data_IF_036931689575
#
_entry.id   IF_036931689575
#
_cell.length_a   1.000
_cell.length_b   1.000
_cell.length_c   1.000
_cell.angle_alpha   90.00
_cell.angle_beta   90.00
_cell.angle_gamma   90.00
#
_symmetry.space_group_name_H-M   'P 1'
#
loop_
_entity.id
_entity.type
_entity.pdbx_description
1 polymer ?
#
# COMPACT_ATOMS: atom_id res chain seq x y z
N UNK A 1 67.39 -21.79 -50.43
CA UNK A 1 66.77 -20.82 -50.46
C UNK A 1 65.09 -20.97 -50.16
N UNK A 2 64.15 -19.75 -49.85
CA UNK A 2 63.26 -19.99 -48.61
C UNK A 2 62.03 -19.53 -48.66
N UNK A 3 61.24 -19.94 -48.10
CA UNK A 3 59.98 -19.36 -47.38
C UNK A 3 59.09 -20.13 -48.38
N UNK A 4 57.28 -20.37 -47.71
CA UNK A 4 56.76 -19.55 -46.88
C UNK A 4 55.56 -20.57 -46.51
N UNK A 5 55.41 -20.34 -45.12
CA UNK A 5 54.73 -20.97 -44.39
C UNK A 5 53.35 -19.95 -44.38
N UNK A 6 52.21 -20.07 -44.67
CA UNK A 6 50.83 -19.13 -44.02
C UNK A 6 50.08 -19.53 -43.19
N UNK A 7 50.30 -19.37 -41.95
CA UNK A 7 49.12 -19.31 -40.79
C UNK A 7 47.85 -18.46 -40.84
N UNK A 8 46.92 -19.25 -41.51
CA UNK A 8 45.51 -18.84 -41.02
C UNK A 8 45.22 -19.07 -39.66
N UNK A 9 45.76 -17.66 -39.30
CA UNK A 9 44.65 -16.96 -37.92
C UNK A 9 43.26 -17.15 -37.92
N UNK A 10 42.53 -17.98 -37.65
CA UNK A 10 40.92 -17.53 -37.60
C UNK A 10 40.95 -16.73 -36.09
N UNK A 11 40.53 -15.92 -35.87
CA UNK A 11 40.27 -14.59 -35.22
C UNK A 11 39.17 -15.50 -34.24
N UNK A 12 39.09 -16.39 -33.19
CA UNK A 12 37.49 -16.36 -32.33
C UNK A 12 37.25 -15.35 -31.77
N UNK A 13 36.38 -14.38 -31.89
CA UNK A 13 35.56 -13.10 -31.39
C UNK A 13 34.80 -13.83 -30.35
N UNK A 14 35.08 -13.85 -29.42
CA UNK A 14 33.83 -14.87 -28.34
C UNK A 14 33.62 -13.65 -27.48
N UNK A 15 32.32 -13.05 -28.33
CA UNK A 15 31.67 -12.18 -27.37
C UNK A 15 30.74 -12.53 -26.18
N UNK A 16 31.59 -11.96 -25.25
CA UNK A 16 30.48 -12.34 -23.79
C UNK A 16 30.03 -11.62 -23.83
N UNK A 17 28.41 -11.97 -24.02
CA UNK A 17 26.99 -11.29 -23.57
C UNK A 17 26.89 -11.46 -22.32
N UNK A 18 27.40 -9.57 -21.59
CA UNK A 18 27.05 -9.21 -20.47
C UNK A 18 25.65 -8.91 -20.28
N UNK A 19 25.13 -10.48 -19.52
CA UNK A 19 23.94 -10.19 -18.84
C UNK A 19 23.63 -8.83 -17.79
N UNK A 20 23.22 -8.01 -18.31
CA UNK A 20 22.18 -6.96 -17.81
C UNK A 20 21.23 -7.41 -17.03
N UNK A 21 21.31 -7.14 -15.44
CA UNK A 21 20.05 -7.32 -14.83
C UNK A 21 19.37 -6.17 -14.67
N UNK A 22 18.59 -5.83 -15.52
CA UNK A 22 17.63 -4.71 -15.19
C UNK A 22 16.15 -4.99 -15.00
N UNK A 23 15.57 -6.08 -14.86
CA UNK A 23 14.05 -6.32 -14.02
C UNK A 23 13.94 -6.18 -13.16
N UNK A 24 14.50 -6.43 -12.20
CA UNK A 24 14.08 -6.84 -10.07
C UNK A 24 13.62 -5.84 -9.72
N UNK A 25 13.78 -4.14 -9.97
CA UNK A 25 13.31 -2.81 -9.68
C UNK A 25 12.20 -2.64 -9.76
N UNK A 26 11.48 -2.68 -11.41
CA UNK A 26 10.46 -2.47 -12.10
C UNK A 26 9.17 -3.70 -11.49
N UNK A 27 9.76 -5.04 -11.16
CA UNK A 27 8.47 -6.05 -10.79
C UNK A 27 7.99 -6.01 -9.17
N UNK A 28 8.89 -5.38 -8.32
CA UNK A 28 8.76 -5.18 -6.73
C UNK A 28 7.89 -3.81 -7.00
N UNK A 29 7.57 -2.69 -7.70
CA UNK A 29 7.46 -1.36 -7.96
C UNK A 29 5.66 -1.90 -8.80
N UNK A 30 5.64 -3.14 -9.13
CA UNK A 30 4.53 -3.23 -9.91
C UNK A 30 3.41 -3.81 -8.53
N UNK A 31 4.81 -4.91 -8.42
CA UNK A 31 3.79 -5.58 -7.10
C UNK A 31 3.30 -4.70 -5.70
N UNK A 32 4.21 -3.59 -5.60
CA UNK A 32 3.95 -2.76 -4.18
C UNK A 32 2.56 -1.68 -4.65
N UNK A 33 2.44 -1.44 -5.39
CA UNK A 33 1.53 -0.46 -6.46
C UNK A 33 0.55 -1.20 -6.47
N UNK A 34 0.55 -1.75 -7.38
CA UNK A 34 -0.65 -2.50 -8.39
C UNK A 34 -1.36 -3.90 -7.68
N UNK A 35 -0.42 -4.72 -7.39
CA UNK A 35 -0.82 -6.21 -7.20
C UNK A 35 -1.07 -6.47 -5.52
N UNK A 36 -0.49 -5.83 -5.00
CA UNK A 36 -0.47 -6.14 -2.95
C UNK A 36 -1.81 -4.97 -2.58
N UNK A 37 -2.67 -3.91 -3.17
CA UNK A 37 -3.80 -3.61 -2.90
C UNK A 37 -4.50 -4.85 -2.69
N UNK A 38 -4.65 -5.28 -4.14
CA UNK A 38 -6.42 -6.10 -4.70
C UNK A 38 -5.83 -7.55 -3.87
N UNK A 39 -4.38 -7.95 -3.11
CA UNK A 39 -4.49 -9.38 -2.45
C UNK A 39 -5.09 -8.39 -0.99
N UNK A 40 -4.08 -7.04 -0.54
CA UNK A 40 -4.66 -6.80 0.88
C UNK A 40 -6.74 -6.66 0.96
N UNK A 41 -6.89 -6.09 0.02
CA UNK A 41 -8.67 -5.78 0.19
C UNK A 41 -9.45 -7.00 -0.35
N UNK A 42 -8.77 -7.88 -1.32
CA UNK A 42 -10.17 -9.06 -1.97
C UNK A 42 -9.76 -10.55 -1.43
N UNK A 43 -8.30 -10.63 -1.06
CA UNK A 43 -7.68 -11.59 -0.82
C UNK A 43 -7.55 -12.53 0.24
N UNK A 44 -6.93 -11.40 1.25
CA UNK A 44 -6.46 -11.92 2.89
C UNK A 44 -7.48 -11.98 4.17
N UNK A 45 -8.30 -11.23 3.61
CA UNK A 45 -9.28 -12.08 4.64
C UNK A 45 -9.91 -13.04 4.81
N UNK A 46 -9.91 -13.57 3.60
CA UNK A 46 -10.25 -15.26 3.72
C UNK A 46 -9.00 -16.46 3.65
N UNK A 47 -7.93 -15.65 3.12
CA UNK A 47 -6.94 -16.39 2.68
C UNK A 47 -5.53 -16.15 3.09
N UNK A 48 -5.74 -15.60 4.50
CA UNK A 48 -4.91 -15.00 5.43
C UNK A 48 -4.64 -15.57 6.84
N UNK A 49 -3.62 -15.58 7.54
CA UNK A 49 -3.16 -15.75 9.02
C UNK A 49 -4.71 -16.26 9.71
N UNK A 50 -5.98 -15.31 10.20
CA UNK A 50 -6.93 -15.43 10.57
C UNK A 50 -7.88 -16.10 10.06
N UNK A 51 -8.26 -16.53 8.43
CA UNK A 51 -9.18 -17.45 8.02
C UNK A 51 -8.20 -17.89 6.85
N UNK A 52 -8.34 -19.29 6.60
CA UNK A 52 -7.68 -20.12 5.69
C UNK A 52 -8.66 -21.10 4.84
N UNK A 53 -9.58 -20.16 4.15
CA UNK A 53 -10.29 -21.05 3.30
C UNK A 53 -9.67 -22.13 1.84
N UNK A 54 -10.02 -23.19 2.06
CA UNK A 54 -9.38 -24.50 1.51
C UNK A 54 -8.07 -24.38 2.05
N UNK A 55 -7.64 -24.52 2.98
CA UNK A 55 -6.08 -24.42 3.46
C UNK A 55 -5.42 -23.35 3.02
N UNK A 56 -5.44 -22.15 2.36
CA UNK A 56 -5.22 -21.71 1.30
C UNK A 56 -4.50 -20.30 1.76
N UNK A 57 -3.14 -19.88 1.46
CA UNK A 57 -2.37 -18.53 2.09
C UNK A 57 -2.62 -17.70 1.16
N UNK A 58 -2.52 -16.37 0.76
CA UNK A 58 -1.68 -15.32 -0.59
C UNK A 58 -1.29 -14.49 0.72
N UNK A 59 -0.98 -14.09 1.76
CA UNK A 59 -0.69 -13.21 2.70
C UNK A 59 1.37 -12.51 2.93
N UNK A 60 1.72 -13.90 2.23
CA UNK A 60 3.14 -14.24 2.21
C UNK A 60 4.00 -15.11 0.99
N UNK A 61 5.11 -14.31 0.30
CA UNK A 61 6.05 -15.25 -0.46
C UNK A 61 5.43 -16.74 0.21
N UNK A 62 6.24 -16.79 1.28
CA UNK A 62 6.22 -18.44 1.92
C UNK A 62 5.03 -19.44 1.67
N UNK A 63 3.94 -18.79 2.59
CA UNK A 63 2.69 -19.32 1.43
C UNK A 63 2.02 -19.62 0.63
N UNK A 64 2.56 -18.29 -0.60
CA UNK A 64 2.28 -18.64 -1.71
C UNK A 64 2.77 -19.97 -2.34
N UNK A 65 4.18 -20.58 -1.97
CA UNK A 65 4.40 -21.72 -2.14
C UNK A 65 4.10 -23.23 -1.92
N UNK A 66 3.33 -23.00 -0.93
CA UNK A 66 2.11 -23.99 -0.17
C UNK A 66 0.95 -24.42 -1.18
N UNK A 67 0.76 -25.50 -1.48
CA UNK A 67 -0.44 -25.78 -1.82
C UNK A 67 -1.41 -26.09 -0.84
N UNK A 68 -2.79 -25.33 -1.45
CA UNK A 68 -4.03 -25.75 -0.01
C UNK A 68 -4.81 -27.24 -0.37
N UNK A 69 -5.58 -26.94 0.26
CA UNK A 69 -6.54 -28.17 0.29
C UNK A 69 -6.80 -29.28 -1.46
N UNK A 70 -6.33 -28.78 -2.25
CA UNK A 70 -7.12 -28.95 -3.33
C UNK A 70 -6.00 -29.49 -4.31
N UNK A 71 -4.48 -29.38 -3.11
CA UNK A 71 -3.13 -29.97 -3.32
C UNK A 71 -2.36 -29.43 -4.91
N UNK A 72 -3.37 -28.50 -5.63
CA UNK A 72 -2.67 -27.60 -6.46
C UNK A 72 -2.02 -26.33 -6.10
N UNK A 73 -0.78 -25.88 -6.59
CA UNK A 73 -0.26 -24.47 -6.31
C UNK A 73 -1.28 -23.45 -6.56
N UNK A 74 -2.01 -22.48 -5.83
CA UNK A 74 -2.35 -21.37 -6.30
C UNK A 74 -1.88 -20.69 -7.37
N UNK A 75 -0.40 -20.11 -7.31
CA UNK A 75 0.35 -19.15 -7.86
C UNK A 75 1.48 -20.28 -8.45
N UNK A 76 1.45 -20.05 -9.97
CA UNK A 76 2.79 -20.67 -10.53
C UNK A 76 3.49 -19.80 -11.39
N UNK A 77 4.50 -19.04 -10.91
CA UNK A 77 5.37 -18.23 -11.59
C UNK A 77 5.93 -18.42 -13.19
N UNK A 78 5.19 -17.55 -13.81
CA UNK A 78 5.09 -17.39 -15.28
C UNK A 78 3.85 -18.19 -15.86
N UNK A 79 3.42 -19.28 -15.32
CA UNK A 79 2.29 -19.96 -15.89
C UNK A 79 1.12 -19.60 -15.21
N UNK A 80 0.12 -19.02 -15.91
CA UNK A 80 -0.82 -18.04 -15.68
C UNK A 80 -2.14 -18.87 -15.66
N UNK A 81 -1.80 -19.71 -17.10
CA UNK A 81 -3.35 -21.29 -17.09
C UNK A 81 -3.02 -22.43 -15.77
N UNK A 82 -1.41 -22.57 -15.63
CA UNK A 82 -1.66 -23.48 -14.43
C UNK A 82 -2.10 -22.65 -13.11
N UNK A 83 -2.02 -21.79 -12.77
CA UNK A 83 -2.33 -20.97 -11.51
C UNK A 83 -3.67 -21.62 -11.00
N UNK A 84 -4.23 -22.09 -9.71
CA UNK A 84 -5.70 -21.99 -9.78
C UNK A 84 -6.08 -20.71 -9.37
N UNK A 85 -5.61 -20.10 -8.56
CA UNK A 85 -6.08 -18.51 -8.78
C UNK A 85 -6.40 -18.16 -9.63
N UNK A 86 -5.97 -18.27 -10.63
CA UNK A 86 -6.67 -17.61 -12.04
C UNK A 86 -7.73 -18.27 -12.15
N UNK A 87 -8.14 -19.55 -12.38
CA UNK A 87 -9.08 -20.13 -12.86
C UNK A 87 -10.14 -19.74 -11.58
N UNK A 88 -10.21 -19.55 -10.37
CA UNK A 88 -10.95 -19.21 -9.29
C UNK A 88 -11.41 -18.00 -9.14
N UNK A 89 -10.95 -17.19 -9.57
CA UNK A 89 -10.76 -15.38 -10.23
C UNK A 89 -11.76 -15.46 -11.49
N UNK A 90 -11.26 -15.93 -12.44
CA UNK A 90 -12.01 -16.03 -13.70
C UNK A 90 -13.54 -16.93 -13.63
N UNK A 91 -13.59 -17.56 -12.44
CA UNK A 91 -14.85 -18.87 -12.43
C UNK A 91 -14.51 -19.42 -13.76
N UNK A 92 -13.57 -19.98 -13.95
CA UNK A 92 -13.16 -21.26 -14.56
C UNK A 92 -13.45 -22.43 -14.39
N UNK A 93 -13.72 -23.55 -15.10
CA UNK A 93 -14.00 -25.54 -14.39
C UNK A 93 -14.51 -25.35 -13.19
N UNK A 94 -15.55 -24.83 -12.87
CA UNK A 94 -16.79 -24.94 -11.84
C UNK A 94 -15.68 -24.50 -10.59
N UNK A 95 -14.68 -23.82 -10.28
CA UNK A 95 -14.12 -23.14 -9.35
C UNK A 95 -14.12 -21.79 -9.17
N UNK A 96 -14.94 -21.56 -7.76
CA UNK A 96 -15.39 -19.96 -7.75
C UNK A 96 -14.67 -19.55 -6.80
N UNK A 97 -14.02 -18.71 -6.25
CA UNK A 97 -14.48 -18.32 -5.07
C UNK A 97 -14.76 -17.33 -4.31
N UNK A 98 -15.86 -17.71 -3.10
CA UNK A 98 -16.44 -17.02 -2.17
C UNK A 98 -15.98 -15.54 -2.31
N UNK A 99 -16.60 -14.50 -1.93
CA UNK A 99 -17.88 -13.96 -2.29
C UNK A 99 -18.38 -14.10 -3.70
N UNK A 100 -19.79 -14.22 -3.94
CA UNK A 100 -20.07 -14.79 -5.12
C UNK A 100 -19.99 -13.45 -6.43
N UNK A 101 -19.39 -12.24 -6.27
CA UNK A 101 -18.88 -10.99 -7.39
C UNK A 101 -17.57 -11.66 -7.63
N UNK A 102 -17.40 -11.47 -9.56
CA UNK A 102 -16.38 -11.65 -9.49
C UNK A 102 -15.57 -10.25 -9.80
N UNK A 103 -14.13 -10.63 -9.47
CA UNK A 103 -13.33 -9.86 -9.34
C UNK A 103 -13.55 -8.89 -10.75
N UNK A 104 -13.36 -7.06 -10.91
CA UNK A 104 -13.02 -6.20 -11.66
C UNK A 104 -12.27 -6.71 -13.14
N UNK A 105 -12.35 -7.07 -13.81
CA UNK A 105 -11.62 -7.46 -15.02
C UNK A 105 -10.10 -6.66 -15.54
N UNK A 106 -10.21 -5.50 -14.79
CA UNK A 106 -8.59 -4.68 -14.69
C UNK A 106 -7.96 -5.17 -13.25
N UNK A 107 -8.56 -5.98 -12.46
CA UNK A 107 -7.68 -6.45 -11.16
C UNK A 107 -7.28 -7.96 -11.53
N UNK A 108 -8.33 -8.49 -12.08
CA UNK A 108 -7.83 -10.18 -12.20
C UNK A 108 -7.05 -9.97 -13.62
N UNK A 109 -6.91 -9.07 -14.95
CA UNK A 109 -5.41 -8.93 -15.74
C UNK A 109 -4.37 -8.65 -14.66
N UNK A 110 -4.44 -7.54 -13.70
CA UNK A 110 -2.98 -6.99 -12.84
C UNK A 110 -3.18 -8.39 -12.40
N UNK A 111 -3.19 -9.13 -12.07
CA UNK A 111 -2.70 -10.57 -11.01
C UNK A 111 -2.32 -11.28 -12.11
N UNK A 112 -3.06 -11.64 -13.28
CA UNK A 112 -2.42 -12.11 -14.67
C UNK A 112 -1.15 -11.76 -14.71
N UNK A 113 -1.05 -10.69 -15.09
CA UNK A 113 0.30 -9.43 -15.36
C UNK A 113 1.26 -10.21 -14.66
N UNK A 114 1.38 -9.83 -13.37
CA UNK A 114 1.87 -10.31 -11.94
C UNK A 114 2.44 -11.98 -12.74
N UNK A 115 1.40 -12.47 -12.42
CA UNK A 115 2.05 -14.45 -12.65
C UNK A 115 2.76 -14.50 -13.42
N UNK A 116 2.14 -13.91 -14.96
CA UNK A 116 3.00 -13.91 -16.22
C UNK A 116 4.61 -13.69 -15.90
N UNK A 117 4.60 -12.73 -15.16
CA UNK A 117 5.76 -11.53 -14.66
C UNK A 117 6.58 -12.65 -13.86
N UNK A 118 6.43 -13.79 -13.49
CA UNK A 118 7.07 -14.31 -12.42
C UNK A 118 6.30 -14.72 -11.20
N UNK A 119 5.23 -13.76 -10.60
CA UNK A 119 4.80 -13.82 -9.40
C UNK A 119 6.00 -13.05 -8.02
N UNK A 120 6.91 -12.21 -8.56
CA UNK A 120 7.99 -11.63 -8.21
C UNK A 120 7.33 -10.85 -6.67
N UNK A 121 7.76 -11.48 -5.40
CA UNK A 121 7.44 -10.81 -4.49
C UNK A 121 8.54 -9.93 -3.59
N UNK A 122 8.23 -8.75 -3.04
CA UNK A 122 9.89 -8.01 -2.81
C UNK A 122 10.61 -8.86 -1.38
N UNK A 123 11.59 -8.91 -1.94
CA UNK A 123 12.87 -9.32 -0.89
C UNK A 123 12.39 -9.36 0.60
N UNK A 124 11.93 -7.83 0.75
CA UNK A 124 11.76 -7.31 2.51
C UNK A 124 10.50 -6.63 2.34
N UNK A 125 9.38 -7.55 1.26
CA UNK A 125 7.70 -6.76 1.85
C UNK A 125 7.55 -7.30 3.22
N UNK A 126 6.85 -5.92 3.51
CA UNK A 126 6.33 -5.89 4.84
C UNK A 126 5.02 -6.73 4.72
N UNK A 127 4.85 -7.18 5.96
CA UNK A 127 3.23 -8.10 5.76
C UNK A 127 2.20 -7.31 5.23
N UNK A 128 1.38 -8.67 4.14
CA UNK A 128 0.51 -7.52 3.61
C UNK A 128 -0.82 -7.32 4.49
N UNK A 129 -1.18 -7.86 5.49
CA UNK A 129 -1.77 -7.02 7.02
C UNK A 129 -0.54 -6.58 7.73
N UNK A 130 -0.64 -5.27 7.72
CA UNK A 130 -0.05 -4.85 9.26
C UNK A 130 -0.52 -5.37 10.33
N UNK A 131 0.00 -5.43 11.19
CA UNK A 131 -0.79 -5.49 12.81
C UNK A 131 -1.32 -4.26 12.97
N UNK A 132 -2.49 -4.44 13.07
CA UNK A 132 -3.45 -3.41 13.23
C UNK A 132 -2.92 -2.65 14.50
N UNK A 133 -1.69 -3.13 15.47
CA UNK A 133 -0.30 -1.89 16.09
C UNK A 133 -0.38 -1.24 15.25
N UNK A 134 -0.16 -1.20 14.21
CA UNK A 134 0.70 -0.10 13.38
C UNK A 134 -0.57 1.26 13.57
N UNK A 135 -1.99 0.78 12.67
CA UNK A 135 -2.83 2.18 12.82
C UNK A 135 -3.08 2.44 14.38
N UNK A 136 -2.79 1.91 15.59
CA UNK A 136 -2.73 2.29 17.00
C UNK A 136 -1.82 3.16 17.41
N UNK A 137 -0.62 2.86 17.50
CA UNK A 137 0.08 3.83 17.29
C UNK A 137 0.32 5.47 16.45
N UNK A 138 -0.08 5.38 15.11
CA UNK A 138 -0.22 6.27 14.40
C UNK A 138 -1.70 7.49 14.62
N UNK A 139 -2.22 7.13 16.02
CA UNK A 139 -3.45 8.09 16.08
C UNK A 139 -3.03 8.60 17.26
N UNK A 140 -3.46 10.05 16.75
CA UNK A 140 -2.96 11.25 17.57
C UNK A 140 -2.74 11.30 19.23
N UNK A 141 -3.62 10.19 20.10
CA UNK A 141 -3.61 10.20 21.38
C UNK A 141 -2.43 9.18 21.72
N UNK A 142 -1.64 8.86 21.19
CA UNK A 142 -0.47 7.70 21.52
C UNK A 142 0.79 8.59 20.45
N UNK A 143 0.70 9.89 20.44
CA UNK A 143 1.77 10.64 19.92
C UNK A 143 2.33 11.05 20.66
N UNK A 144 3.73 11.62 20.85
CA UNK A 144 3.81 11.80 21.99
C UNK A 144 3.69 13.72 21.81
N UNK A 145 3.48 14.15 23.37
CA UNK A 145 2.80 15.56 23.82
C UNK A 145 3.73 16.15 23.16
N UNK A 146 3.86 17.36 22.41
CA UNK A 146 5.00 18.29 22.05
C UNK A 146 4.37 19.55 22.44
N UNK A 147 5.15 20.33 22.96
CA UNK A 147 4.65 22.11 23.01
C UNK A 147 5.31 23.20 21.92
N UNK A 148 4.17 23.14 20.86
CA UNK A 148 4.39 23.61 20.00
C UNK A 148 4.55 25.04 20.30
N UNK A 149 5.48 26.33 19.36
CA UNK A 149 5.16 27.17 19.50
C UNK A 149 3.76 27.97 19.08
N UNK A 150 3.16 28.94 20.45
CA UNK A 150 2.24 29.86 19.56
C UNK A 150 2.11 30.92 18.53
N UNK A 151 1.07 30.67 17.71
CA UNK A 151 1.09 31.66 16.73
C UNK A 151 1.42 33.30 17.21
N UNK A 152 1.74 34.05 16.71
CA UNK A 152 1.65 35.35 17.08
C UNK A 152 1.36 35.94 15.52
N UNK A 153 -0.23 36.32 15.77
CA UNK A 153 -1.12 36.90 14.96
C UNK A 153 -0.85 38.29 15.21
N UNK A 154 -0.62 39.23 14.31
CA UNK A 154 -0.67 40.67 14.73
C UNK A 154 0.14 41.78 15.32
N UNK A 155 0.90 41.12 16.04
CA UNK A 155 1.65 41.74 17.19
C UNK A 155 1.24 42.36 18.44
N UNK A 156 0.50 42.05 18.56
CA UNK A 156 -0.71 41.74 19.77
C UNK A 156 -1.69 40.41 19.58
N UNK A 157 -2.04 40.09 20.53
CA UNK A 157 -3.04 38.89 20.19
C UNK A 157 -4.52 39.53 19.84
N UNK A 158 -5.01 39.91 18.92
CA UNK A 158 -6.43 40.08 18.57
C UNK A 158 -6.83 39.07 17.76
N UNK A 159 -7.82 38.90 17.65
CA UNK A 159 -8.84 38.47 16.13
C UNK A 159 -9.15 39.86 15.53
N UNK A 160 -9.56 39.68 14.34
CA UNK A 160 -9.60 40.39 13.34
C UNK A 160 -10.97 41.48 14.07
N UNK A 161 -11.09 41.20 14.85
CA UNK A 161 -12.54 41.90 15.72
C UNK A 161 -12.28 42.92 17.46
N UNK A 162 -10.77 42.69 17.33
CA UNK A 162 -9.95 43.36 18.58
C UNK A 162 -10.51 42.88 19.42
N UNK A 163 -10.42 41.80 20.04
CA UNK A 163 -10.91 40.52 21.38
C UNK A 163 -9.82 39.85 21.10
N UNK A 164 -9.41 39.85 22.87
CA UNK A 164 -8.10 39.75 23.59
C UNK A 164 -7.99 38.18 23.14
N UNK A 165 -7.52 37.20 22.86
CA UNK A 165 -7.60 35.94 23.07
C UNK A 165 -6.81 35.65 24.68
N UNK A 166 -7.99 35.14 25.25
CA UNK A 166 -7.86 34.85 26.42
C UNK A 166 -6.89 33.38 27.12
N UNK A 167 -6.91 32.47 26.44
CA UNK A 167 -6.19 31.38 25.71
C UNK A 167 -5.54 31.40 25.01
N UNK A 168 -4.48 30.91 25.15
CA UNK A 168 -2.89 30.49 24.22
C UNK A 168 -3.57 29.47 22.95
N UNK A 169 -4.41 28.49 23.09
CA UNK A 169 -5.35 27.79 22.57
C UNK A 169 -5.74 28.68 21.30
N UNK A 170 -6.55 29.70 21.51
CA UNK A 170 -7.53 30.48 20.79
C UNK A 170 -6.39 31.46 19.55
N UNK A 171 -4.97 31.23 20.00
CA UNK A 171 -4.08 31.64 18.95
C UNK A 171 -4.36 30.89 17.68
N UNK A 172 -4.28 29.52 17.98
CA UNK A 172 -3.85 28.50 16.81
C UNK A 172 -4.98 28.36 16.35
N UNK A 173 -6.19 28.58 16.93
CA UNK A 173 -7.65 28.68 16.39
C UNK A 173 -7.73 29.89 14.92
N UNK A 174 -7.51 31.30 15.55
CA UNK A 174 -7.76 32.53 15.09
C UNK A 174 -6.84 31.82 13.32
N UNK A 175 -4.93 31.70 13.90
CA UNK A 175 -4.59 31.50 12.41
C UNK A 175 -4.90 30.42 11.75
N UNK A 176 -5.75 29.63 11.93
CA UNK A 176 -6.31 28.51 11.04
C UNK A 176 -7.40 29.42 10.12
N UNK A 177 -8.47 30.39 11.30
CA UNK A 177 -9.53 30.94 10.75
C UNK A 177 -9.02 31.82 9.78
N UNK A 178 -8.15 32.47 9.90
CA UNK A 178 -7.34 33.92 9.18
C UNK A 178 -6.85 33.25 7.75
N UNK A 179 -5.90 32.08 7.92
CA UNK A 179 -5.38 31.33 6.53
C UNK A 179 -6.64 30.35 6.07
N UNK A 180 -7.47 30.42 6.67
CA UNK A 180 -9.08 30.07 5.90
C UNK A 180 -9.89 31.14 5.27
N UNK A 181 -9.47 32.17 5.39
CA UNK A 181 -10.56 33.51 5.40
C UNK A 181 -12.11 33.47 6.29
N UNK A 182 -12.11 32.83 7.11
CA UNK A 182 -12.94 32.74 7.79
C UNK A 182 -13.24 33.89 9.79
N UNK A 183 -14.10 34.69 10.05
CA UNK A 183 -14.11 35.26 10.90
C UNK A 183 -14.49 34.42 11.97
N UNK A 184 -14.58 34.86 13.40
CA UNK A 184 -14.86 34.14 14.73
C UNK A 184 -16.51 34.15 15.07
N UNK A 185 -16.96 33.26 15.58
CA UNK A 185 -18.68 32.74 15.38
C UNK A 185 -18.22 34.15 16.90
N UNK A 186 -19.91 34.65 17.13
CA UNK A 186 -20.18 36.16 17.91
C UNK A 186 -20.37 35.43 19.34
N UNK A 187 -20.11 36.09 20.38
CA UNK A 187 -20.46 35.25 22.25
C UNK A 187 -21.91 35.35 21.92
N UNK A 188 -22.17 33.75 22.60
CA UNK A 188 -23.85 34.17 22.68
C UNK A 188 -24.31 34.69 23.82
N UNK A 189 -25.47 35.13 23.63
CA UNK A 189 -26.16 36.08 24.68
C UNK A 189 -26.37 35.24 26.18
N UNK A 190 -26.80 35.90 27.22
CA UNK A 190 -26.23 35.82 28.60
C UNK A 190 -27.69 34.33 28.77
N UNK A 191 -28.89 34.36 28.23
CA UNK A 191 -29.93 33.34 28.16
C UNK A 191 -29.37 32.50 27.96
N UNK A 192 -28.84 32.08 26.78
CA UNK A 192 -27.94 30.79 26.04
C UNK A 192 -26.92 30.10 27.07
N UNK A 193 -26.43 31.22 27.54
CA UNK A 193 -25.18 30.82 28.06
C UNK A 193 -25.56 30.12 29.69
N UNK A 194 -26.45 31.16 30.63
CA UNK A 194 -27.18 30.24 31.55
C UNK A 194 -28.06 28.63 30.78
N UNK A 195 -28.45 28.98 30.26
CA UNK A 195 -29.23 27.62 29.80
C UNK A 195 -28.03 26.65 29.67
N UNK A 196 -27.04 26.95 28.73
CA UNK A 196 -25.88 25.77 28.74
C UNK A 196 -24.93 25.27 30.06
N UNK A 197 -25.23 26.47 31.06
CA UNK A 197 -24.31 25.57 32.31
C UNK A 197 -25.18 25.07 33.23
N UNK A 198 -26.42 25.32 33.32
CA UNK A 198 -27.51 24.72 34.65
C UNK A 198 -28.45 23.57 33.79
N UNK A 199 -27.44 22.56 33.08
CA UNK A 199 -28.00 21.53 32.68
C UNK A 199 -28.69 20.54 33.36
#
# INVERSE_FOLDING_TARGET
MPRTICFLIKSLLFVQLLSIPGTAVADEDFFENQVRPILVERCVRCHGEKKQSGELRLDSAESLRHAGESGQLAVVPGKVSQSLLVQAIRYSDDLQMPPEEQLPESEIQTLEAWIAGGATWPVNAAPLIADQADSATNHWAFQPISNPEIPTISGEVFDSAGTFFQNPIDAFIGAKLIASGLPHSPPADRRTLIRRLTY
#
